data_IF_314154276581
#
_entry.id   IF_314154276581
#
_cell.length_a   1.000
_cell.length_b   1.000
_cell.length_c   1.000
_cell.angle_alpha   90.00
_cell.angle_beta   90.00
_cell.angle_gamma   90.00
#
_symmetry.space_group_name_H-M   'P 1'
#
loop_
_entity.id
_entity.type
_entity.pdbx_description
1 polymer ?
#
# COMPACT_ATOMS: atom_id res chain seq x y z
N UNK A 1 -11.88 36.26 -18.02
CA UNK A 1 -10.82 35.77 -16.77
C UNK A 1 -11.67 34.69 -15.83
N UNK A 2 -10.89 33.36 -15.65
CA UNK A 2 -11.17 32.52 -14.35
C UNK A 2 -11.08 33.22 -12.82
N UNK A 3 -12.27 32.97 -12.52
CA UNK A 3 -12.45 33.51 -11.06
C UNK A 3 -11.59 33.01 -10.21
N UNK A 4 -11.00 31.58 -10.22
CA UNK A 4 -10.19 30.81 -9.60
C UNK A 4 -8.87 31.35 -8.54
N UNK A 5 -9.13 31.12 -7.30
CA UNK A 5 -7.94 31.49 -6.61
C UNK A 5 -6.46 30.53 -7.33
N UNK A 6 -5.86 31.11 -6.59
CA UNK A 6 -4.77 30.25 -6.56
C UNK A 6 -4.23 28.82 -5.55
N UNK A 7 -3.84 28.04 -6.16
CA UNK A 7 -4.10 26.99 -5.17
C UNK A 7 -3.47 26.83 -3.91
N UNK A 8 -4.49 26.80 -2.61
CA UNK A 8 -3.87 26.44 -1.45
C UNK A 8 -2.69 26.09 -1.06
N UNK A 9 -1.76 26.49 -0.26
CA UNK A 9 -0.59 25.68 0.26
C UNK A 9 -0.54 24.19 0.52
N UNK A 10 -1.66 23.73 1.19
CA UNK A 10 -1.74 22.33 1.21
C UNK A 10 -2.13 21.12 -0.41
N UNK A 11 -2.76 22.37 -1.05
CA UNK A 11 -2.59 21.70 -2.59
C UNK A 11 -1.57 21.60 -3.41
N UNK A 12 -0.68 22.39 -3.05
CA UNK A 12 0.95 22.89 -3.58
C UNK A 12 1.69 21.60 -2.99
N UNK A 13 1.37 21.38 -1.75
CA UNK A 13 2.38 20.37 -1.41
C UNK A 13 2.32 19.13 -1.92
N UNK A 14 1.28 18.53 -2.54
CA UNK A 14 0.15 17.57 -3.33
C UNK A 14 1.70 17.23 -4.36
N UNK A 15 2.39 18.53 -4.99
CA UNK A 15 2.87 18.21 -6.03
C UNK A 15 3.62 17.48 -6.23
N UNK A 16 4.12 16.34 -6.72
CA UNK A 16 5.50 15.65 -7.10
C UNK A 16 6.34 16.76 -7.23
N UNK A 17 8.21 16.46 -6.29
CA UNK A 17 9.16 17.20 -6.54
C UNK A 17 9.99 16.86 -7.89
N UNK A 18 10.42 17.87 -8.93
CA UNK A 18 11.11 17.99 -9.97
C UNK A 18 12.23 16.97 -9.65
N UNK A 19 12.06 16.11 -10.82
CA UNK A 19 13.33 14.86 -10.51
C UNK A 19 13.69 14.81 -11.71
N UNK A 20 15.32 14.38 -11.81
CA UNK A 20 15.39 13.99 -13.39
C UNK A 20 15.28 14.73 -14.72
N UNK A 21 15.76 16.16 -14.71
CA UNK A 21 14.43 17.05 -15.46
C UNK A 21 13.72 17.00 -15.47
N UNK A 22 12.49 16.59 -15.60
CA UNK A 22 10.65 16.55 -15.37
C UNK A 22 10.72 17.44 -14.66
N UNK A 23 9.68 19.00 -15.32
CA UNK A 23 9.30 19.68 -14.25
C UNK A 23 8.20 18.89 -13.03
N UNK A 24 8.60 19.29 -11.58
CA UNK A 24 7.37 18.65 -10.93
C UNK A 24 6.10 19.19 -11.38
N UNK A 25 5.01 18.37 -10.84
CA UNK A 25 3.67 18.45 -11.71
C UNK A 25 2.99 17.95 -10.29
N UNK A 26 1.39 18.11 -10.40
CA UNK A 26 0.26 17.56 -9.55
C UNK A 26 0.24 15.94 -10.36
N UNK A 27 -0.29 15.09 -9.40
CA UNK A 27 -0.63 13.37 -9.77
C UNK A 27 -0.93 13.37 -11.03
N UNK A 28 -1.62 14.21 -11.50
CA UNK A 28 -2.83 13.88 -13.00
C UNK A 28 -2.23 14.50 -13.95
N UNK A 29 -0.97 15.10 -14.05
CA UNK A 29 -0.23 15.90 -14.99
C UNK A 29 0.63 14.10 -15.33
N UNK A 30 1.64 14.00 -14.41
CA UNK A 30 2.39 12.47 -14.35
C UNK A 30 1.36 11.65 -14.84
N UNK A 31 0.34 11.12 -14.54
CA UNK A 31 -0.39 10.19 -14.78
C UNK A 31 -0.72 10.41 -16.32
N UNK A 32 -1.32 11.66 -16.48
CA UNK A 32 -1.81 12.29 -18.06
C UNK A 32 -0.50 11.99 -19.60
N UNK A 33 0.63 12.12 -18.58
CA UNK A 33 1.95 12.39 -19.43
C UNK A 33 1.95 10.50 -19.64
N UNK A 34 1.90 9.89 -19.00
CA UNK A 34 1.63 8.52 -19.63
C UNK A 34 0.54 7.89 -20.21
N UNK A 35 -0.15 8.66 -19.97
CA UNK A 35 -1.68 8.03 -20.26
C UNK A 35 -1.43 8.76 -22.27
N UNK A 36 -1.20 9.91 -22.39
CA UNK A 36 -0.83 10.62 -23.83
C UNK A 36 0.04 9.26 -24.91
N UNK A 37 1.14 9.16 -24.33
CA UNK A 37 1.73 8.22 -25.22
C UNK A 37 1.52 6.81 -25.86
N UNK A 38 0.88 7.23 -27.15
CA UNK A 38 0.54 5.50 -27.76
C UNK A 38 2.14 5.02 -28.45
N UNK A 39 1.66 3.75 -28.06
CA UNK A 39 2.80 2.71 -28.25
C UNK A 39 1.80 1.81 -29.37
N UNK A 40 2.99 1.77 -30.02
CA UNK A 40 2.79 0.42 -32.02
C UNK A 40 2.40 -0.97 -30.80
N UNK A 41 2.81 -1.27 -29.54
CA UNK A 41 2.29 -2.67 -28.79
C UNK A 41 1.46 -2.38 -27.93
N UNK A 42 0.55 -3.23 -28.14
CA UNK A 42 -0.44 -3.54 -27.25
C UNK A 42 -0.32 -3.22 -25.90
N UNK A 43 -1.02 -2.43 -25.20
CA UNK A 43 -0.55 -1.63 -23.75
C UNK A 43 -0.77 -2.76 -22.67
N UNK A 44 0.19 -2.76 -21.97
CA UNK A 44 -0.32 -3.49 -20.67
C UNK A 44 0.02 -2.71 -19.70
N UNK A 45 -0.84 -2.10 -18.47
CA UNK A 45 -1.10 -1.99 -17.29
C UNK A 45 -0.30 -2.61 -16.40
N UNK A 46 0.82 -2.36 -15.56
CA UNK A 46 1.97 -3.20 -15.01
C UNK A 46 1.73 -2.32 -12.74
N UNK A 47 0.83 -1.19 -13.17
CA UNK A 47 0.76 -0.67 -12.23
C UNK A 47 0.30 -1.31 -10.75
N UNK A 48 -1.07 -2.27 -11.38
CA UNK A 48 -2.26 -2.93 -10.79
C UNK A 48 -1.84 -4.40 -11.12
N UNK A 49 -2.83 -5.04 -10.26
CA UNK A 49 -3.10 -6.42 -10.66
C UNK A 49 -4.45 -6.74 -11.58
N UNK A 50 -3.98 -7.80 -12.56
CA UNK A 50 -5.04 -8.05 -13.81
C UNK A 50 -6.52 -8.54 -12.64
N UNK A 51 -7.34 -8.27 -12.83
CA UNK A 51 -8.55 -8.71 -11.85
C UNK A 51 -9.40 -9.41 -13.12
N UNK A 52 -9.42 -8.94 -14.02
CA UNK A 52 -9.83 -10.12 -14.90
C UNK A 52 -9.19 -11.55 -15.07
N UNK A 53 -7.94 -11.76 -14.85
CA UNK A 53 -7.24 -12.70 -14.14
C UNK A 53 -7.07 -13.50 -13.32
N UNK A 54 -7.68 -12.51 -12.23
CA UNK A 54 -7.36 -12.72 -10.74
C UNK A 54 -9.19 -12.12 -10.18
N UNK A 55 -9.99 -12.37 -10.54
CA UNK A 55 -11.55 -11.99 -10.02
C UNK A 55 -11.67 -12.01 -8.60
N UNK A 56 -12.16 -11.17 -8.14
CA UNK A 56 -12.71 -11.21 -6.42
C UNK A 56 -13.40 -12.69 -6.54
N UNK A 57 -13.12 -13.36 -5.06
CA UNK A 57 -14.36 -14.37 -4.20
C UNK A 57 -15.82 -13.80 -5.40
N UNK A 58 -16.20 -15.40 -5.92
CA UNK A 58 -17.54 -15.25 -6.00
C UNK A 58 -18.54 -15.10 -5.04
N UNK A 59 -18.46 -15.02 -3.42
CA UNK A 59 -18.96 -14.77 -2.69
C UNK A 59 -18.99 -13.64 -2.34
N UNK A 60 -18.21 -12.48 -2.51
CA UNK A 60 -18.10 -11.73 -2.69
C UNK A 60 -18.92 -10.70 -3.92
N UNK A 61 -19.76 -11.01 -4.48
CA UNK A 61 -20.92 -10.57 -5.64
C UNK A 61 -21.86 -10.87 -4.84
N UNK A 62 -22.19 -12.23 -4.52
CA UNK A 62 -23.16 -13.24 -4.00
C UNK A 62 -23.83 -12.19 -2.64
N UNK A 63 -22.45 -11.96 -1.63
CA UNK A 63 -23.25 -11.16 -0.24
C UNK A 63 -23.43 -9.82 -0.89
N UNK A 64 -22.84 -8.99 -1.81
CA UNK A 64 -22.92 -7.65 -2.02
C UNK A 64 -24.65 -7.81 -2.62
N UNK A 65 -24.85 -8.32 -3.56
CA UNK A 65 -26.35 -8.91 -4.22
C UNK A 65 -27.51 -8.85 -3.43
N UNK A 66 -27.20 -10.14 -2.31
CA UNK A 66 -27.51 -10.24 -1.49
C UNK A 66 -27.96 -9.15 -0.19
N UNK A 67 -27.34 -8.53 -0.23
CA UNK A 67 -27.36 -6.73 1.22
C UNK A 67 -27.97 -6.39 0.30
N UNK A 68 -27.54 -6.17 -1.04
CA UNK A 68 -28.87 -5.01 -1.90
C UNK A 68 -30.29 -5.61 -2.36
N UNK A 69 -30.35 -6.58 -2.60
CA UNK A 69 -31.74 -6.82 -2.08
C UNK A 69 -32.71 -6.76 -0.87
N UNK A 70 -31.73 -7.07 0.23
CA UNK A 70 -32.41 -7.65 1.54
C UNK A 70 -32.80 -6.16 2.05
N UNK A 71 -31.34 -5.27 2.39
CA UNK A 71 -31.58 -4.39 3.21
C UNK A 71 -32.00 -2.80 3.04
N UNK A 72 -32.43 -2.35 2.03
CA UNK A 72 -33.27 -1.49 1.28
C UNK A 72 -31.96 -0.28 0.99
N UNK A 73 -31.90 0.79 0.63
CA UNK A 73 -31.11 1.71 -0.20
C UNK A 73 -30.71 2.87 1.21
N UNK A 74 -30.48 2.56 2.41
CA UNK A 74 -30.63 3.77 3.57
C UNK A 74 -28.48 3.69 4.02
N UNK A 75 -28.17 4.51 4.72
CA UNK A 75 -27.44 5.00 5.52
C UNK A 75 -27.00 4.12 6.50
N UNK A 76 -25.89 3.32 6.82
CA UNK A 76 -25.61 2.71 8.07
C UNK A 76 -25.05 3.98 8.95
N UNK A 77 -24.87 3.25 10.07
CA UNK A 77 -23.90 4.34 11.06
C UNK A 77 -22.26 4.76 10.31
N UNK A 78 -21.59 5.53 10.75
CA UNK A 78 -20.55 6.17 10.08
C UNK A 78 -19.62 5.19 10.33
N UNK A 79 -19.72 4.22 11.97
CA UNK A 79 -18.62 3.57 11.96
C UNK A 79 -19.01 2.02 11.45
N UNK A 80 -20.08 1.85 10.29
CA UNK A 80 -20.11 0.60 9.66
C UNK A 80 -21.63 0.01 10.28
N UNK A 81 -21.97 -0.62 9.82
CA UNK A 81 -23.23 -1.88 10.22
C UNK A 81 -22.49 -2.64 11.56
N UNK A 82 -23.26 -2.85 12.48
CA UNK A 82 -22.85 -3.68 13.69
C UNK A 82 -23.08 -4.89 13.91
N UNK A 83 -23.64 -5.22 12.91
CA UNK A 83 -23.98 -6.78 12.61
C UNK A 83 -22.76 -7.34 11.51
N UNK A 84 -22.04 -6.51 10.70
CA UNK A 84 -20.74 -6.19 9.84
C UNK A 84 -19.58 -6.75 11.21
N UNK A 85 -19.98 -5.02 11.74
CA UNK A 85 -18.96 -5.40 12.37
C UNK A 85 -18.42 -6.07 13.67
N UNK A 86 -19.45 -6.89 13.90
CA UNK A 86 -19.40 -7.56 14.88
C UNK A 86 -18.45 -9.03 14.48
N UNK A 87 -18.78 -9.51 13.05
CA UNK A 87 -18.14 -10.88 12.29
C UNK A 87 -16.70 -9.88 12.10
N UNK A 88 -16.94 -8.83 11.51
CA UNK A 88 -15.66 -9.02 10.96
C UNK A 88 -14.51 -8.39 12.25
N UNK A 89 -15.14 -8.17 13.28
CA UNK A 89 -14.10 -8.14 14.56
C UNK A 89 -13.30 -9.60 15.17
N UNK A 90 -14.52 -10.40 15.09
CA UNK A 90 -14.35 -11.76 15.52
C UNK A 90 -13.49 -12.33 14.35
N UNK A 91 -13.20 -12.05 13.26
CA UNK A 91 -12.29 -12.55 12.26
C UNK A 91 -11.34 -11.91 12.33
N UNK A 92 -10.96 -10.70 12.21
CA UNK A 92 -9.97 -9.77 12.86
C UNK A 92 -9.23 -10.19 14.00
N UNK A 93 -9.58 -10.24 14.96
CA UNK A 93 -9.01 -10.84 16.13
C UNK A 93 -8.65 -12.54 15.81
N UNK A 94 -8.65 -13.15 15.32
CA UNK A 94 -7.90 -14.74 14.98
C UNK A 94 -6.76 -14.07 14.22
N UNK A 95 -7.20 -13.55 13.04
CA UNK A 95 -6.26 -12.51 12.36
C UNK A 95 -5.12 -12.50 12.63
N UNK A 96 -5.43 -11.30 13.76
CA UNK A 96 -4.46 -10.22 14.32
C UNK A 96 -3.74 -10.94 15.06
N UNK A 97 -4.53 -11.69 15.81
CA UNK A 97 -4.10 -12.29 17.45
C UNK A 97 -3.94 -11.57 18.54
N UNK A 98 -5.31 -10.66 18.43
CA UNK A 98 -5.50 -9.76 19.57
C UNK A 98 -7.00 -9.70 19.52
N UNK A 99 -7.69 -9.58 20.72
CA UNK A 99 -9.12 -9.14 20.84
C UNK A 99 -9.35 -7.78 20.16
N UNK A 100 -10.37 -7.39 19.05
CA UNK A 100 -10.52 -6.55 18.62
C UNK A 100 -12.37 -6.31 19.28
N UNK A 101 -12.58 -5.26 19.72
CA UNK A 101 -13.80 -4.73 20.47
C UNK A 101 -15.17 -4.28 18.61
N UNK A 102 -15.83 -4.78 18.80
CA UNK A 102 -16.40 -4.05 17.28
C UNK A 102 -16.94 -2.56 17.46
N UNK A 103 -16.87 -2.61 19.02
CA UNK A 103 -17.80 -1.27 19.08
C UNK A 103 -16.72 0.11 19.66
N UNK A 104 -15.49 -0.40 20.01
CA UNK A 104 -14.44 0.29 20.28
C UNK A 104 -13.43 0.83 19.64
N UNK A 105 -12.59 -0.38 19.02
CA UNK A 105 -11.95 -0.79 17.91
C UNK A 105 -11.53 -0.62 16.85
N UNK A 106 -12.70 -1.27 15.89
CA UNK A 106 -13.14 -1.20 14.91
C UNK A 106 -13.85 -0.08 13.97
N UNK A 107 -13.28 0.08 12.81
CA UNK A 107 -14.13 1.40 11.81
C UNK A 107 -13.70 0.36 10.89
N UNK A 108 -15.28 0.58 10.04
CA UNK A 108 -15.26 0.32 8.60
C UNK A 108 -15.19 1.35 7.61
N UNK A 109 -14.39 1.21 6.52
CA UNK A 109 -14.24 3.00 5.56
C UNK A 109 -14.24 2.56 4.11
N UNK A 110 -14.46 3.87 3.33
CA UNK A 110 -14.96 3.71 2.02
C UNK A 110 -13.38 2.97 1.51
N UNK A 111 -12.93 2.28 1.47
CA UNK A 111 -11.09 1.29 1.46
C UNK A 111 -10.64 2.09 2.86
N UNK A 112 -9.59 1.41 2.35
CA UNK A 112 -8.09 1.34 2.99
C UNK A 112 -7.70 3.16 3.08
N UNK A 113 -7.45 3.54 2.19
CA UNK A 113 -6.78 4.86 1.39
C UNK A 113 -7.87 5.57 2.34
N UNK A 114 -9.21 5.76 2.11
CA UNK A 114 -10.09 6.94 3.62
C UNK A 114 -9.92 6.58 5.16
N UNK A 115 -9.85 5.54 5.24
CA UNK A 115 -9.10 5.26 6.84
C UNK A 115 -7.48 5.27 7.21
N UNK A 116 -6.70 5.79 5.74
CA UNK A 116 -5.19 6.22 6.28
C UNK A 116 -5.59 7.32 6.49
N UNK A 117 -6.35 8.47 5.69
CA UNK A 117 -6.61 10.08 5.54
C UNK A 117 -7.19 10.06 6.57
N UNK A 118 -8.24 9.50 7.35
CA UNK A 118 -8.90 9.97 8.59
C UNK A 118 -8.02 9.32 10.24
N UNK A 119 -7.32 8.59 9.89
CA UNK A 119 -6.03 7.74 11.02
C UNK A 119 -4.80 9.55 10.52
N UNK A 120 -4.43 9.75 9.65
CA UNK A 120 -3.48 10.82 9.37
C UNK A 120 -4.31 11.89 10.33
N UNK A 121 -5.50 12.48 9.65
CA UNK A 121 -6.03 13.53 10.22
C UNK A 121 -6.25 13.84 11.59
N UNK A 122 -5.97 12.84 11.90
CA UNK A 122 -6.47 12.90 13.61
C UNK A 122 -5.34 12.84 13.98
N UNK A 123 -4.25 12.21 13.93
CA UNK A 123 -2.52 12.16 14.55
C UNK A 123 -1.74 13.45 13.92
N UNK A 124 -1.80 13.88 13.18
CA UNK A 124 -0.78 14.64 12.09
C UNK A 124 -1.13 16.16 12.06
N UNK A 125 -0.56 17.03 12.35
CA UNK A 125 -0.53 18.55 11.97
C UNK A 125 0.62 19.01 11.72
N UNK A 126 0.87 20.01 12.04
CA UNK A 126 2.36 20.93 11.26
C UNK A 126 3.21 20.71 12.24
N UNK A 127 2.88 20.45 13.12
CA UNK A 127 4.08 20.13 14.15
C UNK A 127 4.00 18.64 14.70
N UNK A 128 3.46 18.19 14.29
CA UNK A 128 3.82 16.26 14.35
C UNK A 128 4.97 16.37 13.53
N UNK A 129 5.41 14.79 14.41
CA UNK A 129 6.89 14.38 13.68
C UNK A 129 6.39 13.41 13.12
N UNK A 130 6.45 13.54 12.06
CA UNK A 130 5.54 11.83 11.34
C UNK A 130 7.17 11.34 10.68
N UNK A 131 7.54 9.96 11.46
CA UNK A 131 8.54 9.46 10.67
C UNK A 131 7.82 8.41 9.55
N UNK A 132 8.23 8.50 8.36
CA UNK A 132 8.16 7.38 7.02
C UNK A 132 9.02 6.43 6.89
N UNK A 133 8.34 5.09 6.47
CA UNK A 133 9.48 4.35 5.74
C UNK A 133 9.87 4.92 4.08
N UNK A 134 11.11 4.60 4.00
CA UNK A 134 11.69 5.31 2.16
C UNK A 134 12.55 4.18 1.67
N UNK A 135 11.82 3.72 0.40
CA UNK A 135 10.33 3.80 -0.01
C UNK A 135 9.76 3.64 0.64
N UNK A 136 8.47 4.18 0.56
CA UNK A 136 7.11 3.70 1.25
C UNK A 136 5.32 3.77 0.35
N UNK A 137 4.61 3.74 0.42
CA UNK A 137 3.29 3.63 -0.19
C UNK A 137 3.21 5.35 -0.74
N UNK A 138 3.43 5.63 -2.13
CA UNK A 138 3.20 6.47 -2.16
C UNK A 138 2.24 7.63 -2.26
N UNK A 139 1.33 7.49 -1.57
CA UNK A 139 0.41 8.07 -0.61
C UNK A 139 0.69 8.47 0.60
N UNK A 140 1.62 7.83 1.30
CA UNK A 140 2.10 8.34 3.02
C UNK A 140 2.39 9.47 3.15
N UNK A 141 3.84 9.86 2.16
CA UNK A 141 4.31 10.76 2.03
C UNK A 141 3.69 12.42 1.65
N UNK A 142 3.09 11.93 1.05
CA UNK A 142 1.66 13.01 -0.02
C UNK A 142 1.02 13.37 1.16
N UNK A 143 -0.04 12.73 2.01
CA UNK A 143 -0.80 12.71 3.32
C UNK A 143 -0.31 13.33 3.78
N UNK A 144 0.98 13.21 4.78
CA UNK A 144 1.46 13.83 5.79
C UNK A 144 1.75 15.53 5.16
N UNK A 145 2.44 15.52 4.15
CA UNK A 145 2.42 16.75 3.68
C UNK A 145 1.24 17.93 3.53
N UNK A 146 0.33 17.20 2.99
CA UNK A 146 -0.90 17.89 2.99
C UNK A 146 -1.63 18.34 4.27
N UNK A 147 -1.28 17.40 4.96
CA UNK A 147 -1.64 17.86 6.36
C UNK A 147 -0.67 18.87 6.88
N UNK A 148 0.21 19.41 6.42
CA UNK A 148 0.79 20.62 7.02
C UNK A 148 2.11 19.97 7.48
N UNK A 149 2.43 19.46 8.14
CA UNK A 149 3.86 18.32 8.51
C UNK A 149 4.70 17.91 7.09
N UNK A 150 6.05 17.96 8.14
CA UNK A 150 7.20 17.53 7.34
C UNK A 150 7.98 16.33 7.43
N UNK A 151 7.70 15.54 6.68
CA UNK A 151 7.75 13.59 6.99
C UNK A 151 9.39 13.39 6.69
N UNK A 152 9.62 13.16 8.30
CA UNK A 152 11.59 12.56 8.18
C UNK A 152 11.25 11.11 7.93
N UNK A 153 12.17 11.13 6.63
CA UNK A 153 12.47 9.24 6.16
C UNK A 153 12.79 8.42 6.71
N UNK A 154 12.51 7.63 6.94
CA UNK A 154 13.31 6.27 7.75
C UNK A 154 13.75 5.42 6.83
N UNK A 155 15.06 5.02 6.09
CA UNK A 155 15.48 4.38 5.00
C UNK A 155 15.31 2.88 5.12
N UNK A 156 14.76 2.89 3.88
CA UNK A 156 14.96 1.17 3.93
C UNK A 156 16.87 0.44 3.21
N UNK A 157 17.86 -0.38 3.54
CA UNK A 157 18.66 -0.81 3.19
C UNK A 157 18.86 -2.04 2.72
N UNK A 158 19.17 -2.20 1.72
CA UNK A 158 19.44 -3.28 0.70
C UNK A 158 20.54 -4.23 1.52
N UNK A 159 20.67 -5.01 2.08
CA UNK A 159 21.76 -5.86 2.85
C UNK A 159 22.43 -6.66 1.71
N UNK A 160 21.90 -6.78 0.37
CA UNK A 160 22.77 -7.38 -0.52
C UNK A 160 21.59 -6.72 -2.01
N UNK A 161 22.19 -7.17 -3.36
CA UNK A 161 21.87 -6.53 -4.11
C UNK A 161 20.65 -7.06 -4.47
N UNK A 162 20.16 -8.44 -4.22
CA UNK A 162 19.09 -9.52 -4.69
C UNK A 162 18.61 -9.69 -3.17
N UNK A 163 18.35 -9.15 -2.82
CA UNK A 163 17.77 -9.41 -1.12
C UNK A 163 16.93 -7.78 -0.80
N UNK A 164 15.58 -8.68 -0.18
CA UNK A 164 14.54 -7.34 0.11
C UNK A 164 15.13 -6.53 1.10
N UNK A 165 14.84 -5.41 0.67
CA UNK A 165 15.55 -4.01 2.36
C UNK A 165 14.91 -4.21 3.24
N UNK A 166 15.28 -3.80 4.37
CA UNK A 166 14.92 -4.19 5.42
C UNK A 166 14.94 -2.54 6.23
N UNK A 167 14.01 -2.14 7.09
CA UNK A 167 14.22 -0.94 7.81
C UNK A 167 15.37 -0.61 8.57
N UNK A 168 15.97 0.51 8.55
CA UNK A 168 16.82 1.05 9.23
C UNK A 168 16.88 1.45 10.71
N UNK A 169 17.37 0.18 11.58
CA UNK A 169 16.46 0.88 13.02
C UNK A 169 17.17 1.78 13.86
N UNK A 170 18.77 1.39 13.39
CA UNK A 170 19.57 2.65 13.75
C UNK A 170 19.23 4.05 13.32
N UNK A 171 18.50 4.16 12.51
CA UNK A 171 17.98 5.89 11.68
C UNK A 171 16.65 5.81 12.41
N UNK A 172 15.81 5.23 12.75
CA UNK A 172 14.94 5.10 13.15
C UNK A 172 15.06 5.20 14.79
N UNK A 173 15.84 4.70 15.43
CA UNK A 173 16.38 5.04 17.30
C UNK A 173 17.19 6.32 17.28
N UNK A 174 17.58 6.51 16.18
CA UNK A 174 17.81 8.10 16.26
C UNK A 174 16.81 9.09 15.90
N UNK A 175 15.86 9.09 15.09
CA UNK A 175 15.16 10.16 14.46
C UNK A 175 13.92 9.97 15.29
N UNK A 176 13.43 8.58 17.09
CA UNK A 176 13.06 8.63 18.03
C UNK A 176 13.44 9.25 19.39
N UNK A 177 14.41 10.00 19.51
CA UNK A 177 15.11 10.20 20.49
C UNK A 177 14.73 11.84 20.79
N UNK A 178 14.32 12.96 19.80
CA UNK A 178 13.64 14.02 19.72
C UNK A 178 12.16 14.53 20.52
N UNK A 179 11.23 13.82 21.19
CA UNK A 179 10.46 13.42 21.88
C UNK A 179 9.03 12.39 20.54
N UNK A 180 7.93 12.71 21.00
CA UNK A 180 7.04 11.99 20.33
C UNK A 180 6.41 12.09 18.87
N UNK A 181 6.25 10.99 18.50
CA UNK A 181 6.27 10.72 17.23
C UNK A 181 4.96 10.04 16.44
N UNK A 182 4.76 9.57 15.08
CA UNK A 182 3.90 9.06 14.55
C UNK A 182 5.32 8.38 13.43
N UNK A 183 4.73 7.01 13.44
CA UNK A 183 5.58 6.25 12.25
C UNK A 183 4.52 6.13 11.93
N UNK A 184 4.67 5.81 10.36
CA UNK A 184 4.09 4.89 9.50
C UNK A 184 4.61 4.38 8.08
N UNK A 185 4.06 3.21 8.10
CA UNK A 185 4.81 2.19 7.54
C UNK A 185 3.93 0.96 6.83
N UNK A 186 4.05 0.69 5.48
CA UNK A 186 3.12 -0.23 5.39
C UNK A 186 4.24 -1.61 5.43
N UNK A 187 3.54 -2.71 5.45
CA UNK A 187 3.43 -4.01 5.89
C UNK A 187 3.25 -5.72 5.68
N UNK A 188 3.31 -6.00 4.47
CA UNK A 188 4.39 -6.14 3.72
C UNK A 188 4.45 -4.80 2.93
N UNK A 189 5.76 -4.47 2.84
CA UNK A 189 6.34 -2.97 1.89
C UNK A 189 5.54 -2.94 0.80
N UNK A 190 4.97 -1.65 0.28
CA UNK A 190 4.75 -1.40 -1.02
C UNK A 190 5.62 -0.15 -1.36
N UNK A 191 6.46 -0.05 -2.11
CA UNK A 191 6.59 -1.02 -3.54
C UNK A 191 7.76 -1.86 -3.17
N UNK A 192 8.79 -2.58 -2.33
CA UNK A 192 9.86 -3.46 -2.68
C UNK A 192 9.45 -4.90 -2.25
N UNK A 193 8.43 -5.16 -1.67
CA UNK A 193 7.59 -6.40 -1.44
C UNK A 193 8.49 -7.12 -0.31
N UNK A 194 9.06 -6.49 0.77
CA UNK A 194 9.64 -6.35 2.08
C UNK A 194 8.57 -7.13 2.64
N UNK A 195 9.17 -8.32 3.51
CA UNK A 195 8.11 -8.69 4.48
C UNK A 195 9.46 -8.28 6.20
N UNK A 196 9.01 -7.75 6.88
CA UNK A 196 10.01 -7.15 8.29
C UNK A 196 10.18 -8.44 9.09
N UNK A 197 11.22 -9.08 9.53
CA UNK A 197 11.20 -9.71 10.21
C UNK A 197 10.70 -9.79 12.13
N UNK A 198 10.50 -11.03 12.57
CA UNK A 198 10.06 -10.36 14.17
C UNK A 198 10.27 -9.92 14.53
N UNK A 199 11.68 -9.87 14.52
CA UNK A 199 12.96 -9.09 15.13
C UNK A 199 12.70 -7.69 15.08
N UNK A 200 12.20 -7.10 13.95
CA UNK A 200 12.34 -5.47 13.49
C UNK A 200 11.09 -5.08 13.68
N UNK A 201 9.61 -6.16 13.85
CA UNK A 201 8.64 -5.52 14.43
C UNK A 201 8.85 -5.30 15.67
N UNK A 202 9.13 -6.27 16.62
CA UNK A 202 9.80 -6.29 17.72
C UNK A 202 10.89 -5.00 18.41
N UNK A 203 11.52 -4.76 17.41
CA UNK A 203 12.23 -3.36 17.60
C UNK A 203 11.53 -2.02 17.63
N UNK A 204 10.60 -2.04 16.30
CA UNK A 204 9.57 -0.80 16.23
C UNK A 204 8.78 -0.56 17.60
N UNK A 205 8.23 -1.75 18.30
CA UNK A 205 7.38 -2.34 19.48
C UNK A 205 8.02 -1.39 20.60
N UNK A 206 9.39 -1.76 20.84
CA UNK A 206 9.73 -1.58 21.65
C UNK A 206 10.31 -0.17 21.59
N UNK A 207 10.88 0.64 20.38
CA UNK A 207 11.05 1.91 20.72
C UNK A 207 9.53 3.13 20.57
N UNK A 208 8.35 2.35 19.84
CA UNK A 208 7.65 3.15 20.24
C UNK A 208 6.57 3.04 21.86
N UNK A 209 6.93 2.05 22.69
CA UNK A 209 6.90 1.94 24.27
C UNK A 209 8.13 2.92 24.72
N UNK A 210 9.22 3.20 24.58
CA UNK A 210 10.03 3.60 25.42
C UNK A 210 10.26 4.98 25.03
N UNK A 211 9.84 5.12 23.45
CA UNK A 211 10.14 6.97 23.10
C UNK A 211 8.68 7.67 23.13
N UNK A 212 7.34 6.95 23.80
CA UNK A 212 5.97 7.11 23.41
C UNK A 212 5.72 7.77 21.61
N UNK A 213 5.89 7.03 20.83
CA UNK A 213 5.33 6.41 19.73
C UNK A 213 4.20 6.14 19.18
N UNK A 214 3.68 6.57 18.20
CA UNK A 214 2.48 5.88 17.69
C UNK A 214 2.83 5.43 16.35
N UNK A 215 2.12 4.11 15.96
CA UNK A 215 2.40 3.35 14.70
C UNK A 215 0.99 3.29 14.25
N UNK A 216 1.32 3.69 12.65
CA UNK A 216 0.21 3.34 11.75
C UNK A 216 0.92 2.28 10.75
N UNK A 217 0.56 1.41 10.71
CA UNK A 217 0.84 0.09 9.91
C UNK A 217 -0.10 0.07 9.01
N UNK A 218 0.08 -0.20 7.76
CA UNK A 218 -0.80 -0.36 6.45
C UNK A 218 -0.37 -2.09 6.52
N UNK A 219 -1.47 -2.36 6.83
CA UNK A 219 -1.13 -4.42 6.31
C UNK A 219 -2.37 -4.46 5.15
N UNK A 220 -2.36 -4.15 4.29
CA UNK A 220 -3.28 -4.19 3.00
C UNK A 220 -2.85 -5.07 2.54
N UNK A 221 -1.43 -5.77 2.54
CA UNK A 221 -1.17 -6.75 2.06
C UNK A 221 -0.38 -8.31 2.60
N UNK A 222 -1.02 -8.18 4.30
CA UNK A 222 -0.91 -9.30 5.11
C UNK A 222 -0.99 -10.70 4.97
N UNK A 223 -1.79 -10.68 3.48
CA UNK A 223 -1.68 -12.06 3.51
C UNK A 223 -1.47 -12.38 1.82
N UNK A 224 -0.66 -11.54 1.29
CA UNK A 224 0.39 -12.11 0.32
C UNK A 224 1.14 -12.17 0.90
N UNK A 225 1.97 -12.96 1.72
CA UNK A 225 2.97 -13.23 2.12
C UNK A 225 3.61 -14.48 1.35
N UNK A 226 4.81 -14.90 1.05
CA UNK A 226 5.66 -16.13 0.28
C UNK A 226 5.88 -16.73 1.20
N UNK A 227 6.29 -18.19 0.71
CA UNK A 227 7.08 -18.89 1.90
C UNK A 227 8.11 -18.46 1.66
N UNK A 228 8.48 -18.86 2.82
CA UNK A 228 10.25 -18.58 3.49
C UNK A 228 10.20 -17.28 4.17
N UNK A 229 8.75 -16.54 4.40
CA UNK A 229 8.67 -15.24 5.32
C UNK A 229 7.84 -15.61 6.15
N UNK A 230 7.73 -14.84 7.19
CA UNK A 230 6.71 -14.86 8.75
C UNK A 230 6.83 -13.77 8.52
N UNK A 231 5.35 -13.21 8.70
CA UNK A 231 4.46 -12.19 9.49
C UNK A 231 4.18 -12.13 10.19
N UNK A 232 4.34 -10.96 11.29
CA UNK A 232 4.62 -10.27 12.76
C UNK A 232 3.54 -9.06 12.86
N UNK A 233 2.01 -9.54 13.11
CA UNK A 233 1.40 -8.52 13.35
C UNK A 233 1.90 -7.28 14.50
N UNK A 234 1.99 -5.79 14.22
CA UNK A 234 2.64 -5.30 15.52
C UNK A 234 1.75 -5.02 16.70
N UNK A 235 0.42 -4.73 16.37
CA UNK A 235 -0.64 -4.55 17.04
C UNK A 235 -0.56 -5.88 18.10
N UNK A 236 -0.43 -6.56 17.77
CA UNK A 236 -0.01 -8.31 18.77
C UNK A 236 0.87 -8.36 19.66
N UNK A 237 2.40 -7.39 19.62
CA UNK A 237 3.22 -7.40 20.04
C UNK A 237 2.69 -6.23 21.83
N UNK A 238 3.09 -7.35 22.83
CA UNK A 238 2.89 -6.92 24.30
C UNK A 238 3.17 -4.93 24.53
N UNK A 239 1.83 -4.19 24.85
CA UNK A 239 1.82 -2.73 25.07
C UNK A 239 1.69 -1.66 23.28
N UNK A 240 1.51 -2.61 22.44
CA UNK A 240 1.31 -1.96 21.34
C UNK A 240 -0.40 -1.70 20.81
N UNK A 241 -1.24 -2.55 21.67
CA UNK A 241 -2.57 -2.22 21.02
C UNK A 241 -3.05 -0.82 21.28
N UNK A 242 -2.58 -0.47 22.25
CA UNK A 242 -2.84 1.21 22.77
C UNK A 242 -2.19 2.13 21.89
N UNK A 243 -0.79 1.56 21.11
CA UNK A 243 -0.04 2.72 20.10
C UNK A 243 -0.28 2.26 18.70
N UNK A 244 -0.67 1.41 18.25
CA UNK A 244 -1.15 1.04 16.96
C UNK A 244 -2.23 1.45 16.48
N UNK A 245 -2.32 1.59 15.24
CA UNK A 245 -3.57 1.41 14.37
C UNK A 245 -3.43 0.74 13.54
N UNK A 246 -3.61 -0.22 12.96
CA UNK A 246 -3.64 -1.52 11.90
C UNK A 246 -4.54 -0.90 10.55
N UNK A 247 -4.25 -0.75 9.34
CA UNK A 247 -4.92 -0.95 8.51
C UNK A 247 -5.15 -1.92 7.38
N UNK A 248 -6.32 -2.55 7.46
CA UNK A 248 -6.59 -4.03 6.42
C UNK A 248 -7.70 -3.97 5.46
N UNK A 249 -7.98 -4.50 4.41
CA UNK A 249 -9.02 -4.92 3.87
C UNK A 249 -8.53 -5.77 2.81
N UNK A 250 -9.79 -6.20 2.19
CA UNK A 250 -9.96 -7.21 0.95
C UNK A 250 -9.75 -6.77 -0.69
N UNK A 251 -8.93 -5.65 -0.66
CA UNK A 251 -9.08 -4.64 -2.09
C UNK A 251 -7.89 -5.45 -2.72
N UNK A 252 -6.88 -5.77 -2.55
CA UNK A 252 -5.36 -6.61 -3.37
C UNK A 252 -5.20 -8.07 -3.29
N UNK A 253 -5.74 -8.75 -2.18
CA UNK A 253 -5.17 -9.80 -1.83
C UNK A 253 -6.44 -10.72 -2.33
N UNK A 254 -7.57 -9.96 -2.57
CA UNK A 254 -9.36 -10.47 -2.80
C UNK A 254 -9.70 -9.60 -4.03
N UNK A 255 -8.65 -9.05 -4.74
CA UNK A 255 -9.11 -8.21 -5.87
C UNK A 255 -10.00 -7.51 -5.71
N UNK A 256 -10.69 -6.90 -4.62
CA UNK A 256 -11.61 -6.52 -4.12
C UNK A 256 -11.79 -4.69 -4.36
N UNK A 257 -11.09 -3.94 -5.12
CA UNK A 257 -10.49 -2.56 -4.81
C UNK A 257 -11.60 -1.93 -5.46
N UNK A 258 -12.63 -2.43 -6.44
CA UNK A 258 -14.18 -1.95 -7.05
C UNK A 258 -14.99 -1.72 -5.92
N UNK A 259 -15.23 -2.66 -4.81
CA UNK A 259 -15.91 -3.09 -3.61
C UNK A 259 -15.86 -1.46 -2.46
N UNK A 260 -15.04 -0.58 -3.11
CA UNK A 260 -14.35 0.42 -1.65
C UNK A 260 -14.74 0.17 -0.26
N UNK A 261 -14.32 -0.99 0.24
CA UNK A 261 -14.32 -1.11 1.86
C UNK A 261 -12.52 -1.23 2.21
N UNK A 262 -12.87 -0.97 3.74
CA UNK A 262 -11.32 -1.24 4.05
C UNK A 262 -11.69 -1.11 5.44
N UNK A 263 -10.70 -1.71 6.37
CA UNK A 263 -10.74 -1.61 8.17
C UNK A 263 -9.44 -0.59 8.40
N UNK A 264 -10.11 -0.29 9.51
CA UNK A 264 -9.19 0.59 10.80
C UNK A 264 -8.83 -0.40 11.94
N UNK A 265 -8.37 -0.44 12.79
CA UNK A 265 -7.86 -1.58 13.90
C UNK A 265 -7.13 -1.09 14.68
N UNK A 266 -7.87 -0.13 16.18
CA UNK A 266 -6.76 0.97 17.16
C UNK A 266 -7.50 1.15 18.00
N UNK A 267 -7.16 2.24 19.09
CA UNK A 267 -6.92 2.67 20.21
C UNK A 267 -8.87 3.26 19.76
N UNK A 268 -9.54 3.23 20.76
CA UNK A 268 -10.98 3.84 20.75
C UNK A 268 -11.12 5.20 20.50
N UNK A 269 -9.85 6.31 21.10
CA UNK A 269 -9.95 7.69 20.85
C UNK A 269 -9.28 8.16 19.65
N UNK A 270 -8.89 7.11 19.03
CA UNK A 270 -8.40 7.42 17.79
C UNK A 270 -9.33 6.76 16.70
N UNK A 271 -10.09 5.77 16.76
CA UNK A 271 -10.59 5.30 16.68
C UNK A 271 -12.44 6.25 16.20
N UNK A 272 -12.22 6.76 17.40
CA UNK A 272 -13.62 7.70 17.56
C UNK A 272 -13.49 8.84 16.73
N UNK A 273 -12.36 9.59 16.71
CA UNK A 273 -11.94 10.87 15.76
C UNK A 273 -12.24 10.57 14.32
N UNK A 274 -11.46 9.35 14.21
CA UNK A 274 -11.56 8.82 12.95
C UNK A 274 -12.89 8.69 11.91
N UNK A 275 -13.86 8.51 12.80
CA UNK A 275 -15.34 8.43 12.40
C UNK A 275 -15.93 9.88 12.66
N UNK A 276 -15.29 10.73 12.88
CA UNK A 276 -15.75 12.70 12.94
C UNK A 276 -15.14 12.84 11.74
N UNK A 277 -13.82 12.11 11.68
CA UNK A 277 -13.18 12.80 9.71
C UNK A 277 -14.18 12.18 8.98
N UNK A 278 -14.21 11.12 9.14
CA UNK A 278 -15.13 10.42 7.91
C UNK A 278 -16.42 11.65 8.01
N UNK A 279 -17.14 11.50 8.52
CA UNK A 279 -18.52 12.15 8.73
C UNK A 279 -18.40 13.42 7.57
N UNK A 280 -17.29 13.68 7.71
CA UNK A 280 -17.15 15.88 6.93
C UNK A 280 -16.43 15.08 5.62
N UNK A 281 -16.28 14.08 5.49
CA UNK A 281 -15.32 13.72 4.06
C UNK A 281 -15.89 12.28 3.23
N UNK A 282 -15.31 11.28 3.19
CA UNK A 282 -15.88 10.52 2.61
C UNK A 282 -17.31 9.86 3.23
N UNK A 283 -17.73 10.10 4.26
CA UNK A 283 -19.03 9.45 4.79
C UNK A 283 -19.08 8.33 5.54
N UNK A 284 -19.47 7.08 5.02
CA UNK A 284 -19.88 6.14 5.24
C UNK A 284 -19.08 4.85 4.37
N UNK A 285 -18.66 3.60 4.93
CA UNK A 285 -18.39 2.37 4.05
C UNK A 285 -19.46 2.14 2.99
N UNK A 286 -19.61 1.93 2.01
CA UNK A 286 -21.09 1.65 1.62
C UNK A 286 -21.56 0.40 1.72
N UNK A 287 -23.24 0.61 2.03
CA UNK A 287 -23.74 -0.07 2.61
C UNK A 287 -23.54 -1.55 2.10
N UNK A 288 -23.68 -1.92 1.34
CA UNK A 288 -23.75 -3.42 0.50
C UNK A 288 -22.56 -4.14 0.41
N UNK A 289 -21.47 -3.00 0.27
CA UNK A 289 -20.06 -3.57 -0.18
C UNK A 289 -19.31 -3.74 1.43
N UNK A 290 -20.28 -3.59 2.17
CA UNK A 290 -19.60 -3.56 3.95
C UNK A 290 -19.81 -5.27 3.88
N UNK A 291 -21.11 -5.76 3.52
CA UNK A 291 -21.47 -7.05 3.61
C UNK A 291 -20.42 -8.10 3.42
N UNK A 292 -19.56 -8.05 2.05
CA UNK A 292 -18.84 -8.95 1.89
C UNK A 292 -17.57 -8.94 2.96
N UNK A 293 -17.50 -8.16 3.71
CA UNK A 293 -16.87 -8.40 4.80
C UNK A 293 -16.80 -9.85 5.77
N UNK A 294 -18.16 -9.67 5.93
CA UNK A 294 -18.45 -10.99 6.71
C UNK A 294 -17.85 -12.63 7.08
N UNK A 295 -17.56 -12.48 5.45
CA UNK A 295 -16.80 -13.69 5.36
C UNK A 295 -15.40 -14.13 4.96
N UNK A 296 -14.91 -13.19 5.15
CA UNK A 296 -13.38 -12.45 4.82
C UNK A 296 -12.56 -12.81 5.97
N UNK A 297 -11.24 -13.37 5.83
CA UNK A 297 -10.78 -14.05 6.91
C UNK A 297 -11.12 -15.20 7.19
N UNK A 298 -12.14 -15.48 7.07
CA UNK A 298 -12.80 -16.94 7.32
C UNK A 298 -13.31 -17.81 6.81
N UNK A 299 -13.59 -17.48 5.74
CA UNK A 299 -14.31 -18.16 4.74
C UNK A 299 -13.58 -18.57 3.25
N UNK A 300 -12.43 -17.46 3.07
CA UNK A 300 -11.54 -17.45 1.90
C UNK A 300 -10.16 -18.07 2.00
N UNK A 301 -10.03 -18.91 3.00
CA UNK A 301 -8.43 -19.18 3.24
C UNK A 301 -8.25 -20.08 1.83
N UNK A 302 -8.88 -21.48 1.56
CA UNK A 302 -8.71 -21.42 0.73
C UNK A 302 -8.29 -20.86 -0.77
N UNK A 303 -8.96 -20.03 -1.15
CA UNK A 303 -9.06 -19.35 -2.24
C UNK A 303 -7.91 -18.36 -2.21
N UNK A 304 -7.23 -17.44 -1.14
CA UNK A 304 -5.86 -16.44 -0.23
C UNK A 304 -4.80 -17.97 -0.78
N UNK A 305 -4.75 -19.19 -0.45
CA UNK A 305 -3.91 -19.78 -0.58
C UNK A 305 -3.28 -20.24 -1.99
N UNK A 306 -4.74 -20.63 -2.96
CA UNK A 306 -3.84 -20.76 -4.42
C UNK A 306 -4.08 -19.57 -4.98
N UNK A 307 -4.10 -18.26 -4.39
CA UNK A 307 -3.81 -17.01 -4.80
C UNK A 307 -2.02 -16.79 -4.63
N UNK A 308 -1.91 -17.20 -3.38
CA UNK A 308 -0.39 -16.66 -3.14
C UNK A 308 0.28 -17.98 -4.02
N UNK A 309 0.40 -19.20 -4.26
CA UNK A 309 0.80 -20.01 -4.87
C UNK A 309 1.10 -19.64 -6.17
N UNK A 310 0.28 -19.20 -6.77
CA UNK A 310 0.24 -18.48 -8.18
C UNK A 310 0.70 -17.77 -8.17
N UNK A 311 0.82 -16.44 -7.14
CA UNK A 311 1.98 -15.34 -7.53
C UNK A 311 3.20 -15.52 -7.04
N UNK A 312 3.64 -16.56 -6.35
CA UNK A 312 4.98 -16.96 -6.13
C UNK A 312 5.25 -17.76 -7.68
N UNK A 313 4.45 -18.19 -7.96
CA UNK A 313 5.03 -19.07 -9.46
C UNK A 313 5.43 -17.73 -10.65
N UNK A 314 4.71 -17.23 -10.53
CA UNK A 314 5.08 -15.64 -11.61
C UNK A 314 6.28 -14.79 -11.27
N UNK A 315 5.86 -14.75 -9.86
CA UNK A 315 7.06 -13.79 -9.20
C UNK A 315 8.46 -14.36 -9.46
N UNK A 316 8.48 -15.99 -8.99
CA UNK A 316 9.58 -16.81 -9.11
C UNK A 316 10.18 -16.89 -10.61
N UNK A 317 9.07 -16.77 -11.83
CA UNK A 317 9.64 -16.61 -12.95
C UNK A 317 9.80 -15.17 -13.21
N UNK A 318 9.23 -14.16 -13.11
CA UNK A 318 9.73 -12.72 -13.83
C UNK A 318 11.18 -12.90 -12.54
N UNK A 319 11.56 -12.99 -11.51
CA UNK A 319 12.92 -12.87 -10.60
C UNK A 319 13.97 -13.42 -11.45
N UNK A 320 13.55 -14.52 -12.23
CA UNK A 320 14.65 -15.21 -12.55
C UNK A 320 15.38 -14.91 -14.24
N UNK A 321 14.20 -14.31 -14.82
CA UNK A 321 13.77 -13.35 -16.22
C UNK A 321 14.90 -12.13 -15.77
N UNK A 322 14.35 -11.38 -15.15
CA UNK A 322 14.89 -10.39 -14.58
C UNK A 322 16.43 -10.46 -14.34
N UNK A 323 16.93 -11.47 -13.88
CA UNK A 323 18.41 -11.10 -12.97
C UNK A 323 18.83 -11.17 -14.07
N UNK A 324 18.57 -12.28 -15.39
CA UNK A 324 19.27 -12.43 -16.43
C UNK A 324 19.88 -11.08 -18.02
N UNK A 325 18.94 -10.32 -17.47
CA UNK A 325 19.30 -8.39 -17.60
C UNK A 325 20.17 -8.03 -17.17
N UNK A 326 21.05 -7.33 -18.16
CA UNK A 326 22.27 -6.88 -17.70
C UNK A 326 21.65 -5.88 -17.28
N UNK A 327 21.96 -5.00 -16.12
CA UNK A 327 22.08 -3.78 -15.34
C UNK A 327 21.03 -3.64 -14.56
N UNK A 328 20.16 -4.84 -14.21
CA UNK A 328 19.12 -5.18 -13.58
C UNK A 328 19.57 -5.90 -12.35
N UNK A 329 18.75 -5.29 -11.39
CA UNK A 329 18.91 -6.27 -9.84
C UNK A 329 17.77 -6.14 -9.07
N UNK A 330 17.55 -7.37 -8.46
CA UNK A 330 15.64 -7.74 -8.47
C UNK A 330 15.95 -8.07 -7.25
N UNK A 331 15.69 -7.96 -6.31
CA UNK A 331 14.77 -9.05 -4.98
C UNK A 331 14.23 -9.67 -5.19
N UNK A 332 13.63 -11.02 -5.02
CA UNK A 332 12.30 -11.89 -4.96
C UNK A 332 11.44 -11.13 -3.74
N UNK A 333 10.41 -10.57 -4.15
CA UNK A 333 9.52 -10.29 -3.12
C UNK A 333 9.12 -10.75 -2.07
N UNK A 334 8.73 -11.09 -0.66
CA UNK A 334 8.84 -11.80 0.19
C UNK A 334 7.26 -11.57 0.52
N UNK A 335 6.59 -10.54 -0.31
CA UNK A 335 4.65 -10.52 0.04
C UNK A 335 4.72 -9.48 -0.88
N UNK A 336 3.75 -9.14 -1.36
CA UNK A 336 3.13 -8.25 -2.05
C UNK A 336 2.66 -8.84 -3.26
N UNK A 337 2.12 -7.83 -4.31
CA UNK A 337 2.55 -8.32 -5.95
C UNK A 337 2.98 -7.88 -6.56
N UNK A 338 4.32 -6.90 -5.88
CA UNK A 338 5.30 -5.91 -6.23
C UNK A 338 6.64 -6.45 -6.65
N UNK A 339 7.54 -6.30 -7.68
CA UNK A 339 8.77 -6.17 -7.57
C UNK A 339 8.93 -4.88 -8.02
N UNK A 340 10.00 -4.33 -7.47
CA UNK A 340 11.09 -3.41 -7.15
C UNK A 340 12.54 -3.13 -8.05
N UNK A 341 12.41 -3.45 -9.16
CA UNK A 341 13.87 -3.82 -9.48
C UNK A 341 14.55 -2.24 -9.92
N UNK A 342 16.14 -2.18 -9.70
CA UNK A 342 16.70 -1.47 -9.68
C UNK A 342 17.99 -1.56 -11.04
N UNK A 343 17.20 -0.38 -11.69
CA UNK A 343 18.15 0.12 -12.92
C UNK A 343 18.79 1.26 -13.35
N UNK A 344 19.30 1.65 -11.44
CA UNK A 344 20.43 2.68 -11.54
C UNK A 344 21.46 2.73 -12.99
N UNK A 345 21.65 1.19 -13.17
CA UNK A 345 23.15 0.76 -14.13
C UNK A 345 23.01 1.06 -14.62
N UNK A 346 21.85 1.68 -15.90
CA UNK A 346 21.33 2.27 -17.17
C UNK A 346 22.11 3.90 -16.90
N UNK A 347 22.23 4.43 -16.00
CA UNK A 347 22.74 5.89 -16.09
C UNK A 347 21.20 6.77 -16.36
N UNK A 348 19.81 6.10 -16.40
CA UNK A 348 18.86 7.37 -16.29
C UNK A 348 18.17 7.73 -15.24
N UNK A 349 17.34 8.54 -15.36
CA UNK A 349 16.51 8.80 -14.27
C UNK A 349 15.33 7.77 -14.57
N UNK A 350 14.75 7.18 -13.35
CA UNK A 350 13.53 6.23 -13.16
C UNK A 350 12.07 6.34 -14.10
N UNK A 351 12.21 8.04 -14.37
CA UNK A 351 11.03 8.63 -14.79
C UNK A 351 11.21 8.28 -16.16
N UNK A 352 12.41 8.54 -16.94
CA UNK A 352 12.82 8.25 -18.36
C UNK A 352 12.65 6.30 -18.89
N UNK A 353 13.10 5.61 -17.80
CA UNK A 353 12.81 4.45 -17.90
C UNK A 353 11.48 3.80 -18.03
N UNK A 354 10.87 4.78 -17.16
CA UNK A 354 8.98 4.38 -17.55
C UNK A 354 8.68 4.63 -18.60
N UNK A 355 9.15 5.75 -18.94
CA UNK A 355 8.89 6.39 -20.17
C UNK A 355 8.59 5.36 -21.38
N UNK A 356 10.47 5.20 -21.55
CA UNK A 356 10.92 4.52 -22.75
C UNK A 356 9.72 3.11 -22.46
N UNK A 357 9.35 2.94 -21.52
CA UNK A 357 9.07 1.17 -21.29
C UNK A 357 7.44 1.50 -21.81
N UNK A 358 6.57 2.34 -21.56
CA UNK A 358 6.24 2.49 -22.03
C UNK A 358 5.67 2.71 -23.72
N UNK A 359 6.87 3.80 -23.99
CA UNK A 359 7.00 4.31 -25.52
C UNK A 359 7.23 2.82 -26.40
N UNK A 360 8.40 2.32 -26.07
CA UNK A 360 9.24 1.48 -26.93
C UNK A 360 8.39 -0.43 -26.34
N UNK A 361 7.94 -0.35 -25.34
CA UNK A 361 7.33 -1.74 -24.83
C UNK A 361 6.07 -1.98 -24.52
N UNK A 362 5.15 -0.52 -24.34
CA UNK A 362 3.31 -0.75 -24.39
C UNK A 362 3.26 -1.21 -22.97
N UNK A 363 4.38 -1.13 -22.07
CA UNK A 363 4.29 -1.48 -20.86
C UNK A 363 4.48 0.05 -19.51
N UNK A 364 3.34 -0.31 -18.72
CA UNK A 364 2.87 0.55 -18.37
C UNK A 364 3.34 0.88 -16.27
N UNK A 365 4.57 1.05 -16.06
CA UNK A 365 5.15 1.06 -14.70
C UNK A 365 5.07 2.15 -13.81
N UNK A 366 5.43 2.07 -12.28
CA UNK A 366 5.01 3.24 -11.70
C UNK A 366 6.97 3.54 -11.21
N UNK A 367 7.37 4.80 -11.89
CA UNK A 367 8.77 5.37 -11.51
C UNK A 367 8.84 5.03 -9.79
N UNK A 368 10.36 5.02 -9.50
CA UNK A 368 10.62 4.69 -7.69
C UNK A 368 10.57 6.05 -7.08
N UNK A 369 10.52 6.87 -8.04
CA UNK A 369 11.20 8.74 -7.22
C UNK A 369 9.43 8.97 -6.58
N UNK A 370 8.40 8.36 -6.97
CA UNK A 370 6.97 8.27 -6.39
C UNK A 370 7.26 7.98 -4.96
N UNK A 371 7.37 7.04 -4.64
CA UNK A 371 7.25 6.24 -3.47
C UNK A 371 8.65 6.61 -2.26
N UNK A 372 9.13 7.92 -2.66
CA UNK A 372 10.30 8.23 -2.00
C UNK A 372 11.65 8.49 -2.07
N UNK A 373 12.58 9.13 -2.31
CA UNK A 373 13.73 9.44 -2.26
C UNK A 373 14.79 8.39 -2.14
N UNK A 374 14.19 7.18 -1.38
CA UNK A 374 14.90 6.01 -1.39
C UNK A 374 14.52 4.88 -2.70
N UNK A 375 13.53 5.60 -3.18
CA UNK A 375 13.16 4.78 -4.75
C UNK A 375 13.99 4.97 -6.11
N UNK A 376 14.38 5.86 -5.12
CA UNK A 376 15.68 6.60 -7.03
C UNK A 376 15.96 5.63 -7.64
N UNK A 377 15.71 5.82 -9.35
CA UNK A 377 16.86 4.17 -9.85
C UNK A 377 15.97 3.09 -9.56
N UNK A 378 14.70 3.20 -8.93
CA UNK A 378 14.13 2.16 -9.23
C UNK A 378 12.93 2.06 -10.17
N UNK A 379 12.13 0.85 -10.21
CA UNK A 379 10.62 0.95 -10.87
C UNK A 379 9.79 0.18 -9.99
N UNK A 380 8.42 0.66 -9.91
CA UNK A 380 7.25 -1.01 -9.04
C UNK A 380 6.73 -1.49 -10.32
N UNK A 381 6.34 -3.00 -10.74
CA UNK A 381 6.06 -3.38 -11.46
C UNK A 381 4.81 -4.75 -10.61
N UNK A 382 3.80 -4.71 -11.25
CA UNK A 382 2.84 -5.79 -10.66
C UNK A 382 3.01 -7.37 -11.61
N UNK A 383 3.67 -8.07 -10.86
CA UNK A 383 3.28 -9.28 -11.78
C UNK A 383 2.05 -10.34 -11.56
N UNK A 384 0.98 -9.48 -11.23
CA UNK A 384 -0.16 -10.42 -10.81
C UNK A 384 -0.60 -9.95 -12.21
N UNK A 385 -0.18 -10.82 -13.30
CA UNK A 385 -0.31 -10.43 -14.56
C UNK A 385 -1.44 -11.84 -15.42
N UNK A 386 -1.88 -11.79 -16.52
CA UNK A 386 -2.08 -13.37 -17.24
C UNK A 386 -0.51 -13.65 -17.82
N UNK A 387 -0.56 -15.08 -17.56
CA UNK A 387 1.29 -15.44 -17.88
C UNK A 387 1.24 -15.40 -19.12
N UNK A 388 0.53 -15.49 -20.31
CA UNK A 388 0.72 -15.48 -21.23
C UNK A 388 1.16 -14.09 -21.85
N UNK A 389 0.43 -12.76 -21.64
CA UNK A 389 0.33 -11.57 -21.73
C UNK A 389 2.00 -11.39 -20.98
N UNK A 390 2.12 -11.78 -19.99
CA UNK A 390 3.25 -11.83 -19.14
C UNK A 390 4.52 -12.17 -19.67
N UNK A 391 4.79 -12.87 -20.26
CA UNK A 391 5.80 -13.66 -20.79
C UNK A 391 6.75 -12.97 -21.66
N UNK A 392 5.48 -12.25 -22.93
CA UNK A 392 5.49 -11.10 -24.28
C UNK A 392 6.28 -9.69 -23.34
N UNK A 393 5.90 -9.39 -22.72
CA UNK A 393 5.74 -8.47 -21.67
C UNK A 393 7.28 -8.44 -21.22
N UNK A 394 7.87 -9.39 -20.45
CA UNK A 394 9.04 -9.51 -20.39
C UNK A 394 10.01 -9.30 -21.22
N UNK A 395 10.13 -9.84 -22.26
CA UNK A 395 11.17 -9.72 -23.13
C UNK A 395 10.93 -8.47 -23.89
N UNK A 396 9.67 -8.20 -24.39
CA UNK A 396 9.91 -5.86 -24.49
C UNK A 396 10.43 -5.73 -23.16
N UNK A 397 10.30 -5.76 -22.16
CA UNK A 397 11.05 -4.92 -20.94
C UNK A 397 12.43 -4.88 -20.98
N UNK A 398 12.93 -6.13 -21.47
CA UNK A 398 14.17 -7.09 -21.66
C UNK A 398 15.23 -5.77 -22.60
N UNK A 399 14.44 -5.28 -23.74
CA UNK A 399 15.20 -4.86 -25.08
C UNK A 399 14.96 -3.38 -24.58
N UNK A 400 14.15 -2.80 -23.59
CA UNK A 400 14.23 -2.02 -23.37
C UNK A 400 15.08 -1.23 -21.89
N UNK A 401 15.51 -2.20 -20.95
CA UNK A 401 16.41 -1.95 -19.87
C UNK A 401 17.25 -2.73 -19.92
N UNK A 402 18.24 -3.14 -21.39
CA UNK A 402 19.21 -3.96 -21.42
C UNK A 402 20.39 -2.55 -21.57
N UNK A 403 21.98 -2.68 -20.96
CA UNK A 403 22.50 -2.12 -20.96
C UNK A 403 23.16 -1.61 -21.79
N UNK A 404 23.34 -1.05 -23.28
CA UNK A 404 24.22 -1.20 -24.76
C UNK A 404 25.46 -0.72 -24.79
#
# INVERSE_FOLDING_TARGET
MSWLPPPPERIRRLWLPEAGGFPGGNVREAERALERTLSPQTPLDLTCADTHRFPPPESALEDFATAARGSGATYTPYRGDAGVRADVAANLSGFLGVGVDPETNLLLAPGTQAALFAALSVLVDRDTRVLVADPDYMTNLRTVRYLGATPVPIPLRWPAPDATPVLDLEALERATRNGPYVLLLSHPNNPTGAVYKPEVIEAIARLAIERDGFVVIDELYARLVYAGAELRHLVAVEGMKERCLTLAGPSKTESMSGYRVGVAVGPREVVDRMEDVLSVSALRCPAYAQHTLRRWLRDDREFVERRVACYQRIRDRTVEFLRRVDGVRVAAALGTAYLFPDVSALGLPDQEVAMRLKEKAGLMVNPGYQFGAGGAGHFRLCFAQDETAWGQALDRMAEVVTVH
#
